data_IF_195766290902
#
_entry.id   IF_195766290902
#
_cell.length_a   1.000
_cell.length_b   1.000
_cell.length_c   1.000
_cell.angle_alpha   90.00
_cell.angle_beta   90.00
_cell.angle_gamma   90.00
#
_symmetry.space_group_name_H-M   'P 1'
#
loop_
_entity.id
_entity.type
_entity.pdbx_description
1 polymer ?
#
# COMPACT_ATOMS: atom_id res chain seq x y z
N UNK A 1 -63.84 34.32 63.14
CA UNK A 1 -64.21 33.05 62.16
C UNK A 1 -62.58 33.26 60.97
N UNK A 2 -61.67 32.21 61.38
CA UNK A 2 -60.82 31.69 60.73
C UNK A 2 -59.62 32.78 59.87
N UNK A 3 -58.38 32.62 60.35
CA UNK A 3 -57.68 31.90 60.96
C UNK A 3 -56.50 30.95 59.25
N UNK A 4 -55.21 31.25 59.46
CA UNK A 4 -54.22 30.16 58.85
C UNK A 4 -54.08 31.06 57.63
N UNK A 5 -52.30 31.13 57.26
CA UNK A 5 -51.21 31.07 57.93
C UNK A 5 -49.83 31.17 56.81
N UNK A 6 -49.20 31.34 57.17
CA UNK A 6 -47.67 30.72 56.42
C UNK A 6 -47.26 31.95 55.02
N UNK A 7 -46.20 32.45 54.93
CA UNK A 7 -44.65 32.56 54.86
C UNK A 7 -44.51 31.17 54.27
N UNK A 8 -44.62 31.45 52.70
CA UNK A 8 -44.01 30.17 51.70
C UNK A 8 -43.11 31.00 50.54
N UNK A 9 -43.57 31.99 50.13
CA UNK A 9 -43.11 32.56 48.62
C UNK A 9 -41.65 33.12 48.87
N UNK A 10 -40.59 33.34 49.36
CA UNK A 10 -39.64 34.05 49.71
C UNK A 10 -38.58 32.83 49.78
N UNK A 11 -38.58 32.18 49.89
CA UNK A 11 -37.89 30.92 49.70
C UNK A 11 -37.47 30.05 48.53
N UNK A 12 -38.58 30.33 48.26
CA UNK A 12 -39.13 28.93 46.24
C UNK A 12 -38.34 29.94 45.32
N UNK A 13 -38.17 31.42 45.70
CA UNK A 13 -38.00 32.21 44.84
C UNK A 13 -36.41 32.45 44.85
N UNK A 14 -35.69 32.43 45.83
CA UNK A 14 -34.55 32.48 46.23
C UNK A 14 -33.93 31.19 45.82
N UNK A 15 -34.49 30.10 46.11
CA UNK A 15 -34.05 28.56 45.94
C UNK A 15 -34.16 28.69 44.06
N UNK A 16 -35.47 28.91 43.33
CA UNK A 16 -35.05 29.14 42.00
C UNK A 16 -33.72 29.72 41.44
N UNK A 17 -33.62 31.08 41.93
CA UNK A 17 -32.74 31.77 41.83
C UNK A 17 -30.96 31.16 41.92
N UNK A 18 -30.57 30.17 42.95
CA UNK A 18 -29.57 29.96 43.32
C UNK A 18 -29.53 28.46 42.53
N UNK A 19 -30.85 27.77 41.97
CA UNK A 19 -30.54 26.38 41.26
C UNK A 19 -30.18 27.22 39.74
N UNK A 20 -30.32 28.22 39.61
CA UNK A 20 -30.25 28.67 37.85
C UNK A 20 -29.37 29.33 38.12
N UNK A 21 -28.42 29.80 38.97
CA UNK A 21 -26.65 30.04 39.18
C UNK A 21 -26.18 29.00 39.45
N UNK A 22 -26.61 27.80 40.00
CA UNK A 22 -25.71 27.01 39.96
C UNK A 22 -26.21 26.03 38.66
N UNK A 23 -27.05 25.96 37.68
CA UNK A 23 -27.30 25.44 36.56
C UNK A 23 -26.51 26.10 35.77
N UNK A 24 -26.06 27.79 35.85
CA UNK A 24 -24.69 28.28 34.84
C UNK A 24 -23.58 27.86 35.10
N UNK A 25 -23.17 26.89 36.26
CA UNK A 25 -21.50 26.33 36.07
C UNK A 25 -21.61 25.02 35.82
N UNK A 26 -22.94 24.32 35.64
CA UNK A 26 -22.57 23.21 35.00
C UNK A 26 -21.10 23.50 33.60
N UNK A 27 -20.43 22.87 33.32
CA UNK A 27 -19.44 23.47 32.50
C UNK A 27 -20.19 22.93 31.25
N UNK A 28 -20.79 23.57 30.36
CA UNK A 28 -21.10 23.38 28.71
C UNK A 28 -20.15 22.28 28.55
N UNK A 29 -19.72 21.46 28.68
CA UNK A 29 -18.95 20.24 27.91
C UNK A 29 -19.59 20.66 26.74
N UNK A 30 -18.85 21.90 25.77
CA UNK A 30 -18.25 21.19 24.81
C UNK A 30 -17.58 19.99 25.14
N UNK A 31 -18.06 18.73 24.74
CA UNK A 31 -17.73 18.30 24.14
C UNK A 31 -17.57 18.72 22.73
N UNK A 32 -15.88 19.90 23.05
CA UNK A 32 -15.35 19.45 22.10
C UNK A 32 -15.08 17.96 21.15
N UNK A 33 -14.95 17.46 20.39
CA UNK A 33 -15.21 15.76 19.95
C UNK A 33 -13.41 16.25 19.80
N UNK A 34 -13.25 15.44 20.73
CA UNK A 34 -11.28 14.81 21.17
C UNK A 34 -11.39 14.85 19.36
N UNK A 35 -10.74 15.87 18.93
CA UNK A 35 -10.47 15.43 17.83
C UNK A 35 -9.32 14.23 17.71
N UNK A 36 -10.59 13.24 17.16
CA UNK A 36 -10.13 12.02 16.83
C UNK A 36 -8.80 11.96 16.48
N UNK A 37 -7.75 11.21 17.02
CA UNK A 37 -6.09 11.34 17.25
C UNK A 37 -5.81 10.89 16.14
N UNK A 38 -5.28 12.12 14.97
CA UNK A 38 -5.37 11.57 13.81
C UNK A 38 -3.90 11.10 13.54
N UNK A 39 -4.07 9.77 12.63
CA UNK A 39 -2.61 9.08 12.91
C UNK A 39 -1.69 9.51 11.67
N UNK A 40 -0.43 9.48 12.47
CA UNK A 40 0.50 10.19 11.44
C UNK A 40 0.77 9.05 10.64
N UNK A 41 1.06 9.46 9.69
CA UNK A 41 1.57 8.62 8.02
C UNK A 41 2.81 9.35 7.31
N UNK A 42 4.00 8.54 7.35
CA UNK A 42 5.08 9.03 6.56
C UNK A 42 4.99 8.38 5.29
N UNK A 43 4.97 8.98 3.82
CA UNK A 43 4.47 8.75 2.69
C UNK A 43 6.20 8.54 2.03
N UNK A 44 6.84 7.59 2.02
CA UNK A 44 7.96 7.58 0.79
C UNK A 44 7.56 7.75 -0.70
N UNK A 45 8.89 7.97 -1.38
CA UNK A 45 8.68 9.04 -2.53
C UNK A 45 7.69 7.54 -3.12
N UNK A 46 7.07 7.65 -4.25
CA UNK A 46 6.61 6.58 -4.97
C UNK A 46 7.58 6.09 -6.38
N UNK A 47 8.25 4.80 -6.16
CA UNK A 47 9.01 4.46 -7.09
C UNK A 47 8.33 4.38 -8.68
N UNK A 48 8.96 4.83 -9.73
CA UNK A 48 8.84 4.65 -10.95
C UNK A 48 9.35 3.05 -11.57
N UNK A 49 7.96 1.99 -11.45
CA UNK A 49 8.12 0.90 -12.07
C UNK A 49 7.77 0.73 -13.45
N UNK A 50 7.07 2.03 -14.10
CA UNK A 50 6.42 2.12 -15.39
C UNK A 50 6.96 1.62 -16.72
N UNK A 51 8.61 1.88 -16.80
CA UNK A 51 9.38 2.13 -17.48
C UNK A 51 8.74 3.07 -18.48
N UNK A 52 7.66 4.32 -18.30
CA UNK A 52 7.68 5.36 -18.87
C UNK A 52 8.35 6.33 -19.31
N UNK A 53 8.65 7.00 -20.54
CA UNK A 53 9.71 7.96 -21.06
C UNK A 53 9.05 9.03 -20.22
N UNK A 54 8.21 9.59 -18.98
CA UNK A 54 7.46 10.85 -18.48
C UNK A 54 8.18 11.06 -18.14
N UNK A 55 8.82 12.16 -17.60
CA UNK A 55 9.59 12.60 -16.39
C UNK A 55 8.42 13.60 -15.18
N UNK A 56 9.14 13.16 -14.01
CA UNK A 56 8.46 13.72 -12.79
C UNK A 56 7.23 12.92 -12.35
N UNK A 57 6.76 11.26 -13.11
CA UNK A 57 5.90 10.76 -12.39
C UNK A 57 5.77 10.54 -10.89
N UNK A 58 6.72 10.25 -10.83
CA UNK A 58 7.59 9.82 -9.00
C UNK A 58 7.24 11.05 -8.31
N UNK A 59 7.04 11.81 -8.90
CA UNK A 59 6.99 13.21 -7.65
C UNK A 59 5.76 13.70 -7.83
N UNK A 60 5.14 13.48 -8.68
CA UNK A 60 3.73 14.06 -9.36
C UNK A 60 2.52 12.98 -8.35
N UNK A 61 2.98 11.62 -8.73
CA UNK A 61 2.46 10.44 -7.71
C UNK A 61 2.16 10.42 -6.41
N UNK A 62 3.54 11.04 -5.74
CA UNK A 62 3.80 11.05 -4.49
C UNK A 62 3.02 12.36 -3.55
N UNK A 63 3.19 13.21 -4.19
CA UNK A 63 2.37 14.55 -4.15
C UNK A 63 0.76 14.29 -4.15
N UNK A 64 0.01 13.68 -5.40
CA UNK A 64 -1.14 13.49 -5.28
C UNK A 64 -1.60 12.71 -4.60
N UNK A 65 -0.62 11.28 -3.68
CA UNK A 65 -1.05 10.38 -2.64
C UNK A 65 -1.47 11.40 -1.65
N UNK A 66 0.30 12.16 -0.88
CA UNK A 66 0.03 12.88 0.41
C UNK A 66 -1.09 13.63 0.35
N UNK A 67 -1.80 14.99 -1.00
CA UNK A 67 -2.49 15.30 -0.64
C UNK A 67 -4.06 14.60 -0.82
N UNK A 68 -3.82 13.33 -0.91
CA UNK A 68 -5.31 12.56 -0.80
C UNK A 68 -5.32 11.93 0.61
N UNK A 69 -3.96 11.54 0.84
CA UNK A 69 -4.59 11.16 2.22
C UNK A 69 -4.61 11.89 3.02
N UNK A 70 -4.28 13.27 3.10
CA UNK A 70 -4.42 14.41 3.74
C UNK A 70 -5.91 14.70 4.10
N UNK A 71 -6.49 14.51 2.79
CA UNK A 71 -8.22 14.82 2.67
C UNK A 71 -8.94 13.64 3.47
N UNK A 72 -8.44 12.26 4.08
CA UNK A 72 -9.13 11.55 5.10
C UNK A 72 -8.91 12.43 6.44
N UNK A 73 -10.16 12.24 6.98
CA UNK A 73 -10.20 12.78 8.44
C UNK A 73 -9.46 11.91 9.14
N UNK A 74 -9.05 10.57 8.91
CA UNK A 74 -8.30 9.40 10.21
C UNK A 74 -7.18 10.02 9.77
N UNK A 75 -5.83 9.85 8.85
CA UNK A 75 -4.72 10.14 8.82
C UNK A 75 -4.40 11.62 8.18
N UNK A 76 -3.21 11.82 8.67
CA UNK A 76 -2.04 12.91 8.66
C UNK A 76 -0.73 12.06 7.77
N UNK A 77 -0.76 12.43 6.18
CA UNK A 77 -0.19 12.28 5.77
C UNK A 77 1.66 13.73 5.31
N UNK A 78 2.58 13.12 5.88
CA UNK A 78 3.75 14.09 5.35
C UNK A 78 4.77 13.20 4.56
N UNK A 79 5.17 14.04 3.55
CA UNK A 79 6.37 13.34 2.48
C UNK A 79 7.37 13.48 3.34
N UNK A 80 8.11 12.00 2.90
CA UNK A 80 9.31 12.01 3.36
C UNK A 80 10.21 13.08 2.44
N UNK A 81 11.31 13.95 3.02
CA UNK A 81 11.85 14.73 1.80
C UNK A 81 13.20 14.86 2.85
N UNK A 82 14.40 14.85 2.55
CA UNK A 82 15.81 14.94 3.03
C UNK A 82 16.01 16.27 3.50
N UNK A 83 15.29 17.05 3.45
CA UNK A 83 15.46 18.31 3.79
C UNK A 83 14.34 18.79 4.35
N UNK A 84 13.17 18.13 4.97
CA UNK A 84 12.48 18.22 5.87
C UNK A 84 12.95 18.91 7.51
N UNK A 85 12.41 19.79 7.38
CA UNK A 85 12.80 19.98 8.98
C UNK A 85 13.20 18.60 10.05
N UNK A 86 11.86 18.26 10.37
CA UNK A 86 11.80 16.76 11.05
C UNK A 86 13.20 16.22 11.01
N UNK A 87 13.41 15.27 9.72
CA UNK A 87 14.40 14.93 9.13
C UNK A 87 15.82 15.53 9.20
N UNK A 88 15.75 17.10 9.29
CA UNK A 88 17.24 17.68 9.34
C UNK A 88 17.53 17.55 11.02
N UNK A 89 16.24 17.98 12.13
CA UNK A 89 16.43 17.78 13.34
C UNK A 89 16.80 16.20 14.35
N UNK A 90 16.09 15.75 12.93
CA UNK A 90 16.81 14.22 13.69
C UNK A 90 17.89 13.56 13.68
N UNK A 91 18.94 14.12 12.27
CA UNK A 91 20.30 13.94 11.88
C UNK A 91 21.05 15.05 12.48
N UNK A 92 20.44 16.06 13.25
CA UNK A 92 20.77 16.71 14.13
C UNK A 92 21.43 16.50 15.86
N UNK A 93 20.23 15.50 15.74
CA UNK A 93 20.07 14.87 17.25
C UNK A 93 20.77 13.84 17.49
N UNK A 94 21.27 13.28 16.13
CA UNK A 94 22.55 12.18 15.89
C UNK A 94 21.08 10.54 16.47
N UNK A 95 20.16 11.10 15.87
CA UNK A 95 18.85 9.86 15.96
C UNK A 95 19.21 8.92 14.46
N UNK A 96 19.45 9.64 13.38
CA UNK A 96 19.32 9.47 12.49
C UNK A 96 21.15 9.53 11.77
N UNK A 97 21.21 8.85 11.22
CA UNK A 97 22.45 8.73 10.31
C UNK A 97 22.16 9.16 8.97
N UNK A 98 23.36 10.57 8.22
CA UNK A 98 23.01 10.91 6.84
C UNK A 98 22.74 9.60 5.96
N UNK A 99 23.73 8.69 5.81
CA UNK A 99 23.99 7.31 4.92
C UNK A 99 22.43 6.92 5.12
N UNK A 100 21.47 6.53 6.13
CA UNK A 100 20.40 6.23 6.05
C UNK A 100 19.46 6.93 5.61
N UNK A 101 18.99 8.47 5.57
CA UNK A 101 18.35 9.24 5.11
C UNK A 101 18.96 9.32 3.09
N UNK A 102 19.79 9.38 3.23
CA UNK A 102 20.16 9.09 1.38
C UNK A 102 20.13 7.80 0.27
N UNK A 103 19.54 6.90 1.63
CA UNK A 103 19.16 5.57 0.93
C UNK A 103 17.88 5.62 0.89
N UNK A 104 17.01 6.19 2.08
CA UNK A 104 15.28 6.48 2.11
C UNK A 104 15.20 6.69 0.51
N UNK A 105 15.50 6.90 -0.12
CA UNK A 105 14.99 7.30 -1.47
C UNK A 105 14.39 5.53 -1.86
N UNK A 106 15.07 4.64 -2.05
CA UNK A 106 14.93 3.53 -2.74
C UNK A 106 13.92 3.14 -1.76
N UNK A 107 13.74 3.18 -0.73
CA UNK A 107 12.47 3.11 -0.04
C UNK A 107 12.24 1.29 0.26
N UNK A 108 13.49 0.80 0.76
CA UNK A 108 13.65 -0.64 1.39
C UNK A 108 12.77 -0.45 2.43
N UNK A 109 11.99 -1.38 2.74
CA UNK A 109 11.16 -1.46 3.73
C UNK A 109 11.55 -1.70 5.10
N UNK A 110 12.85 -2.23 5.77
CA UNK A 110 13.05 -2.33 6.87
C UNK A 110 13.48 -0.92 6.75
N UNK A 111 14.41 -0.18 6.15
CA UNK A 111 14.70 1.19 6.56
C UNK A 111 13.82 2.29 6.65
N UNK A 112 12.48 2.03 5.51
CA UNK A 112 11.05 3.19 5.78
C UNK A 112 10.91 2.71 7.21
N UNK A 113 10.87 1.52 7.80
CA UNK A 113 10.02 1.15 8.79
C UNK A 113 11.32 2.07 10.19
N UNK A 114 12.59 1.93 10.14
CA UNK A 114 13.41 2.41 11.11
C UNK A 114 12.74 3.84 11.42
N UNK A 115 12.85 4.65 9.85
CA UNK A 115 12.93 5.61 9.96
C UNK A 115 11.57 6.41 10.55
N UNK A 116 10.81 5.52 10.04
CA UNK A 116 9.29 5.82 10.81
C UNK A 116 9.39 5.58 12.10
N UNK A 117 10.10 5.03 12.75
CA UNK A 117 9.85 5.23 14.22
C UNK A 117 11.11 6.06 14.75
N UNK A 118 11.61 6.38 14.16
CA UNK A 118 12.92 7.39 14.44
C UNK A 118 12.07 8.64 14.58
N UNK A 119 11.41 9.14 13.25
CA UNK A 119 10.25 10.18 13.16
C UNK A 119 9.60 10.20 13.64
N UNK A 120 8.79 9.21 14.88
CA UNK A 120 7.72 8.89 15.43
C UNK A 120 6.06 9.14 14.66
N UNK A 121 6.35 8.25 13.90
CA UNK A 121 5.13 8.46 12.73
C UNK A 121 4.68 7.13 13.44
N UNK A 122 2.78 6.76 13.26
CA UNK A 122 2.03 5.80 13.35
C UNK A 122 2.37 4.79 12.42
N UNK A 123 2.39 5.37 10.82
CA UNK A 123 2.15 4.34 9.76
C UNK A 123 3.42 4.96 8.81
N UNK A 124 3.99 4.00 8.17
CA UNK A 124 4.97 4.08 7.12
C UNK A 124 3.91 3.79 5.72
N UNK A 125 4.00 4.23 4.50
CA UNK A 125 3.39 4.05 3.52
C UNK A 125 4.77 3.89 2.49
N UNK A 126 4.62 2.86 1.74
CA UNK A 126 5.46 2.44 0.63
C UNK A 126 4.61 2.01 -0.63
N UNK A 127 4.77 2.83 -1.67
CA UNK A 127 4.42 3.05 -2.75
C UNK A 127 5.19 2.59 -4.25
N UNK A 128 4.28 1.95 -5.04
CA UNK A 128 5.32 2.07 -6.88
C UNK A 128 3.78 2.37 -7.88
N UNK A 129 4.21 2.96 -8.58
CA UNK A 129 3.47 3.23 -9.69
C UNK A 129 4.42 2.10 -10.88
N UNK A 130 3.08 1.01 -10.95
CA UNK A 130 3.20 -0.28 -11.61
C UNK A 130 3.50 -0.05 -13.05
N UNK A 131 1.90 1.17 -13.92
CA UNK A 131 2.03 1.24 -15.00
C UNK A 131 1.56 2.28 -15.42
N UNK A 132 2.16 3.30 -16.24
CA UNK A 132 1.35 4.28 -17.43
C UNK A 132 0.93 4.44 -18.41
N UNK A 133 -0.16 4.82 -19.03
CA UNK A 133 -0.13 4.43 -20.79
C UNK A 133 -1.12 5.83 -20.80
N UNK A 134 -1.09 6.22 -21.89
CA UNK A 134 -1.81 7.24 -22.74
C UNK A 134 -2.57 6.49 -23.84
N UNK A 135 -3.59 6.20 -23.71
CA UNK A 135 -4.77 5.89 -24.68
C UNK A 135 -4.88 7.56 -25.69
N UNK A 136 -4.80 6.92 -27.05
CA UNK A 136 -4.68 8.20 -27.95
C UNK A 136 -6.11 8.27 -28.38
N UNK A 137 -7.04 7.15 -28.80
CA UNK A 137 -8.13 7.38 -28.74
C UNK A 137 -9.29 6.90 -27.78
N UNK A 138 -10.31 7.81 -27.13
CA UNK A 138 -10.22 8.76 -26.91
C UNK A 138 -8.90 9.41 -25.69
N UNK A 139 -8.26 10.58 -26.16
CA UNK A 139 -7.43 10.89 -25.52
C UNK A 139 -7.58 11.05 -24.02
N UNK A 140 -6.77 9.96 -22.82
CA UNK A 140 -6.66 9.38 -22.16
C UNK A 140 -5.78 8.86 -21.43
N UNK A 141 -5.27 9.40 -20.17
CA UNK A 141 -4.38 9.10 -19.09
C UNK A 141 -5.03 7.69 -18.11
N UNK A 142 -3.98 6.60 -18.15
CA UNK A 142 -4.33 5.18 -17.54
C UNK A 142 -3.40 5.02 -16.14
N UNK A 143 -3.28 5.17 -15.08
CA UNK A 143 -2.24 4.96 -14.20
C UNK A 143 -2.38 3.63 -13.03
N UNK A 144 -1.69 2.69 -12.49
CA UNK A 144 -1.76 1.89 -11.65
C UNK A 144 -0.83 1.94 -10.97
N UNK A 145 -1.36 2.55 -9.64
CA UNK A 145 -0.66 2.81 -8.22
C UNK A 145 -0.79 1.67 -7.44
N UNK A 146 0.24 1.18 -6.56
CA UNK A 146 -0.14 0.13 -5.60
C UNK A 146 0.76 0.36 -4.84
N UNK A 147 0.66 0.34 -2.99
CA UNK A 147 1.27 0.76 -2.26
C UNK A 147 0.34 -0.45 -1.05
N UNK A 148 1.54 -0.11 0.05
CA UNK A 148 1.35 -1.21 1.65
C UNK A 148 2.43 -0.33 2.37
N UNK A 149 0.86 -0.25 3.04
CA UNK A 149 0.93 0.72 4.87
C UNK A 149 1.40 -0.12 5.62
N UNK A 150 1.89 0.11 6.14
CA UNK A 150 2.55 -0.49 7.92
C UNK A 150 3.02 0.28 8.87
N UNK A 151 2.34 -0.26 9.96
CA UNK A 151 2.01 0.05 11.58
C UNK A 151 3.33 0.13 11.52
N UNK A 152 3.74 0.91 12.13
CA UNK A 152 5.36 1.40 12.77
C UNK A 152 5.52 0.47 14.45
N UNK A 153 4.38 0.74 14.80
CA UNK A 153 3.90 0.01 16.51
C UNK A 153 4.03 -1.26 16.02
N UNK A 154 4.47 -2.21 16.52
CA UNK A 154 4.53 -3.82 16.37
C UNK A 154 5.55 -4.16 15.21
N UNK A 155 6.10 -3.14 13.95
CA UNK A 155 6.76 -3.71 13.14
C UNK A 155 8.28 -3.46 13.35
N UNK A 156 8.73 -2.54 14.49
CA UNK A 156 9.99 -2.64 14.81
C UNK A 156 10.28 -2.80 16.38
N UNK A 157 11.35 -3.69 16.43
CA UNK A 157 11.92 -4.31 18.24
C UNK A 157 11.84 -2.61 18.82
N UNK A 158 11.32 -2.15 19.99
CA UNK A 158 11.53 -1.31 20.70
C UNK A 158 12.60 -1.33 21.28
N UNK A 159 13.16 -2.06 21.19
CA UNK A 159 15.03 -1.91 22.13
C UNK A 159 16.26 -1.88 21.33
N UNK A 160 15.91 -1.94 19.90
CA UNK A 160 16.79 -2.19 18.84
C UNK A 160 16.61 -0.89 18.38
N UNK A 161 15.06 -0.61 17.44
CA UNK A 161 14.97 0.07 16.47
C UNK A 161 15.08 -0.70 14.95
N UNK A 162 15.14 -1.93 15.17
CA UNK A 162 15.29 -2.39 13.74
C UNK A 162 13.37 -3.39 13.16
N UNK A 163 13.66 -3.46 12.02
CA UNK A 163 12.22 -3.70 11.51
C UNK A 163 12.26 -5.38 11.57
N UNK A 164 11.42 -5.66 12.30
CA UNK A 164 11.27 -7.29 12.43
C UNK A 164 11.21 -7.87 11.07
N UNK A 165 11.58 -9.62 10.65
CA UNK A 165 11.99 -10.35 9.56
C UNK A 165 11.30 -10.18 8.66
N UNK A 166 9.47 -9.60 9.39
CA UNK A 166 8.42 -10.12 8.72
C UNK A 166 7.46 -8.91 9.06
N UNK A 167 7.69 -8.10 8.85
CA UNK A 167 6.82 -7.26 8.88
C UNK A 167 5.25 -7.03 8.50
N UNK A 168 3.70 -7.12 9.08
CA UNK A 168 2.93 -7.33 9.16
C UNK A 168 2.60 -6.26 8.53
N UNK A 169 1.82 -6.32 7.15
CA UNK A 169 0.91 -5.04 6.69
C UNK A 169 -0.40 -4.78 7.17
N UNK A 170 -0.41 -3.35 7.63
CA UNK A 170 -1.60 -3.00 7.85
C UNK A 170 -3.27 -3.03 7.27
N UNK A 171 -2.44 -2.42 5.67
CA UNK A 171 -3.62 -2.27 4.82
C UNK A 171 -2.49 -1.76 3.70
N UNK A 172 -2.98 -2.60 2.34
CA UNK A 172 -2.24 -2.48 1.29
C UNK A 172 -3.26 -2.36 -0.09
N UNK A 173 -3.42 -1.38 -0.97
CA UNK A 173 -4.15 -0.93 -2.22
C UNK A 173 -3.26 -1.41 -3.51
N UNK A 174 -4.11 -1.21 -4.79
CA UNK A 174 -3.77 -1.48 -6.07
C UNK A 174 -4.88 -0.60 -6.69
N UNK A 175 -4.76 0.41 -7.19
CA UNK A 175 -5.80 0.90 -7.93
C UNK A 175 -5.69 2.06 -8.91
N UNK A 176 -6.43 1.67 -9.52
CA UNK A 176 -6.43 2.66 -11.32
C UNK A 176 -6.88 4.03 -10.92
N UNK A 177 -6.55 4.98 -11.89
CA UNK A 177 -6.47 6.22 -11.93
C UNK A 177 -6.58 6.74 -13.51
N UNK A 178 -7.74 7.08 -13.85
CA UNK A 178 -7.80 7.42 -15.02
C UNK A 178 -8.48 8.71 -15.69
N UNK A 179 -8.20 9.73 -16.05
CA UNK A 179 -8.07 10.92 -16.64
C UNK A 179 -9.86 10.85 -17.29
N UNK A 180 -10.32 11.97 -17.25
CA UNK A 180 -11.45 12.35 -18.16
C UNK A 180 -11.31 11.69 -19.51
N UNK A 181 -11.86 11.19 -20.03
CA UNK A 181 -11.89 10.70 -21.74
C UNK A 181 -12.19 11.88 -23.11
N UNK A 182 -10.57 12.55 -23.51
CA UNK A 182 -11.51 14.17 -24.53
C UNK A 182 -10.94 13.53 -25.89
N UNK A 183 -11.90 13.47 -26.47
CA UNK A 183 -12.04 13.41 -27.99
C UNK A 183 -11.08 14.14 -28.61
N UNK A 184 -11.71 15.67 -28.64
CA UNK A 184 -10.75 16.77 -29.36
C UNK A 184 -9.91 17.36 -28.56
N UNK A 185 -9.09 16.93 -27.62
CA UNK A 185 -7.94 17.73 -26.74
C UNK A 185 -6.79 17.67 -27.55
N UNK A 186 -6.64 19.19 -27.73
CA UNK A 186 -5.50 19.82 -28.39
C UNK A 186 -4.15 20.03 -27.37
N UNK A 187 -4.61 20.16 -26.11
CA UNK A 187 -3.76 20.45 -25.28
C UNK A 187 -2.40 19.67 -25.09
N UNK A 188 -2.08 20.40 -23.59
CA UNK A 188 -0.61 18.99 -23.44
C UNK A 188 -1.12 18.09 -22.40
N UNK A 189 -0.19 17.16 -22.33
CA UNK A 189 -0.62 15.52 -21.62
C UNK A 189 -0.69 15.80 -20.09
N UNK A 190 -0.11 16.94 -19.67
CA UNK A 190 0.28 16.84 -18.03
C UNK A 190 -0.84 17.22 -17.79
N UNK A 191 -2.18 18.18 -18.14
CA UNK A 191 -3.33 17.44 -17.04
C UNK A 191 -3.86 16.40 -17.05
N UNK A 192 -3.97 15.63 -18.01
CA UNK A 192 -4.58 14.32 -18.22
C UNK A 192 -3.70 13.25 -17.14
N UNK A 193 -2.42 13.51 -17.32
CA UNK A 193 -2.05 12.62 -16.46
C UNK A 193 -2.09 13.64 -14.81
N UNK A 194 -1.94 14.33 -14.51
CA UNK A 194 -2.27 14.84 -13.01
C UNK A 194 -3.68 14.41 -12.75
N UNK A 195 -4.92 14.44 -13.24
CA UNK A 195 -5.98 14.35 -13.03
C UNK A 195 -6.17 12.99 -13.03
N UNK A 196 -5.41 11.67 -14.01
CA UNK A 196 -5.19 10.57 -13.80
C UNK A 196 -4.63 9.92 -12.43
N UNK A 197 -3.53 10.87 -12.09
CA UNK A 197 -2.74 10.42 -10.23
C UNK A 197 -3.80 10.82 -9.37
N UNK A 198 -4.38 12.13 -9.80
CA UNK A 198 -4.98 12.54 -8.68
C UNK A 198 -6.31 11.62 -8.67
N UNK A 199 -6.65 11.29 -9.78
CA UNK A 199 -8.12 9.81 -8.82
C UNK A 199 -7.19 9.05 -8.56
N UNK A 200 -6.17 8.24 -8.79
CA UNK A 200 -5.59 7.23 -8.47
C UNK A 200 -4.98 7.39 -6.69
N UNK A 201 -4.65 8.79 -6.45
CA UNK A 201 -4.19 9.07 -5.23
C UNK A 201 -5.88 8.93 -4.57
N UNK A 202 -6.76 9.50 -4.86
CA UNK A 202 -7.82 9.69 -3.80
C UNK A 202 -8.49 7.94 -4.26
N UNK A 203 -8.21 7.68 -4.79
CA UNK A 203 -9.09 6.31 -4.81
C UNK A 203 -7.78 5.20 -3.92
N UNK A 204 -6.19 5.57 -3.59
CA UNK A 204 -5.59 4.84 -2.66
C UNK A 204 -6.05 5.59 -1.18
N UNK A 205 -6.42 6.43 -1.21
CA UNK A 205 -6.76 7.04 0.40
C UNK A 205 -7.88 6.52 0.78
N UNK A 206 -8.95 6.16 -0.11
CA UNK A 206 -10.11 5.45 0.34
C UNK A 206 -9.98 4.03 0.55
N UNK A 207 -9.30 3.62 -0.14
CA UNK A 207 -8.62 2.00 -0.05
C UNK A 207 -7.93 1.90 1.36
N UNK A 208 -7.12 3.09 2.18
CA UNK A 208 -6.65 3.16 3.20
C UNK A 208 -7.67 3.51 4.60
N UNK A 209 -8.73 3.97 4.10
CA UNK A 209 -9.67 4.67 4.82
C UNK A 209 -10.67 3.24 5.60
N UNK A 210 -10.71 2.54 4.27
CA UNK A 210 -11.22 1.40 4.09
C UNK A 210 -13.19 1.55 3.89
N UNK A 211 -13.22 2.70 3.06
CA UNK A 211 -14.48 3.18 2.38
C UNK A 211 -14.51 1.99 0.87
N UNK A 212 -15.66 1.51 0.96
CA UNK A 212 -15.95 0.54 -0.62
C UNK A 212 -15.62 1.77 -1.61
N UNK A 213 -14.62 1.47 -2.69
CA UNK A 213 -14.72 1.81 -4.05
C UNK A 213 -15.63 1.69 -4.70
N UNK A 214 -16.22 2.89 -5.08
CA UNK A 214 -17.52 2.81 -6.02
C UNK A 214 -16.96 2.28 -7.74
N UNK A 215 -16.68 1.02 -7.57
CA UNK A 215 -16.48 0.63 -9.33
C UNK A 215 -17.47 0.19 -9.92
N UNK A 216 -18.13 1.22 -10.97
CA UNK A 216 -18.29 1.31 -12.00
C UNK A 216 -17.87 0.42 -12.89
N UNK A 217 -17.94 -0.55 -14.08
CA UNK A 217 -17.52 -1.34 -14.62
C UNK A 217 -17.79 -0.80 -16.32
N UNK A 218 -18.00 0.63 -16.67
CA UNK A 218 -17.55 0.58 -18.09
C UNK A 218 -17.12 -0.34 -19.02
N UNK A 219 -18.24 -1.22 -19.32
CA UNK A 219 -17.72 -2.06 -20.14
C UNK A 219 -17.19 -1.67 -21.67
N UNK A 220 -16.06 -1.81 -22.25
CA UNK A 220 -16.10 -1.89 -23.64
C UNK A 220 -14.97 -2.76 -24.29
N UNK A 221 -15.38 -3.37 -25.36
CA UNK A 221 -14.31 -4.91 -25.99
C UNK A 221 -13.41 -3.87 -26.51
N UNK A 222 -12.41 -3.80 -26.11
CA UNK A 222 -11.00 -4.18 -26.81
C UNK A 222 -10.24 -4.76 -26.71
N UNK A 223 -9.06 -5.54 -27.52
CA UNK A 223 -8.55 -6.87 -27.56
C UNK A 223 -7.38 -6.47 -26.53
N UNK A 224 -6.59 -5.03 -27.08
CA UNK A 224 -5.47 -4.21 -26.30
C UNK A 224 -5.72 -3.68 -24.68
N UNK A 225 -7.07 -3.65 -24.50
CA UNK A 225 -7.84 -3.51 -23.12
C UNK A 225 -7.69 -4.80 -22.06
N UNK A 226 -7.56 -5.79 -22.51
CA UNK A 226 -8.13 -7.05 -21.67
C UNK A 226 -6.89 -7.10 -21.00
N UNK A 227 -5.74 -7.01 -21.33
CA UNK A 227 -4.59 -6.74 -19.86
C UNK A 227 -4.99 -5.79 -18.80
N UNK A 228 -5.79 -4.62 -18.99
CA UNK A 228 -5.84 -3.80 -17.95
C UNK A 228 -7.28 -4.28 -17.20
N UNK A 229 -8.35 -4.79 -18.21
CA UNK A 229 -9.39 -5.21 -17.42
C UNK A 229 -9.01 -6.46 -16.07
N UNK A 230 -8.01 -6.69 -16.96
CA UNK A 230 -7.06 -7.98 -15.85
C UNK A 230 -6.26 -7.82 -14.70
N UNK A 231 -5.71 -6.50 -14.93
CA UNK A 231 -4.85 -5.50 -13.82
C UNK A 231 -5.94 -4.66 -13.21
N UNK A 232 -7.31 -4.26 -13.60
CA UNK A 232 -8.25 -3.65 -13.13
C UNK A 232 -9.40 -4.49 -12.22
N UNK A 233 -9.41 -5.86 -12.64
CA UNK A 233 -9.86 -6.78 -11.47
C UNK A 233 -9.26 -7.49 -10.28
N UNK A 234 -7.61 -7.09 -10.24
CA UNK A 234 -7.09 -7.20 -9.10
C UNK A 234 -6.67 -6.18 -8.18
N UNK A 235 -7.17 -4.92 -9.00
CA UNK A 235 -7.49 -4.09 -7.80
C UNK A 235 -8.92 -3.73 -6.92
N UNK A 236 -9.89 -4.60 -7.58
CA UNK A 236 -10.97 -4.57 -7.05
C UNK A 236 -11.46 -5.48 -5.63
N UNK A 237 -10.02 -6.59 -6.02
CA UNK A 237 -10.16 -7.59 -4.60
C UNK A 237 -9.44 -7.38 -3.64
N UNK A 238 -8.28 -6.14 -3.72
CA UNK A 238 -7.76 -5.58 -2.22
C UNK A 238 -8.66 -4.21 -1.25
N UNK A 239 -9.72 -4.11 -1.41
CA UNK A 239 -10.65 -3.29 -0.82
C UNK A 239 -11.88 -4.09 -0.65
N UNK A 240 -11.63 -5.38 -0.61
CA UNK A 240 -12.92 -5.84 0.07
C UNK A 240 -11.99 -7.16 0.98
N UNK A 241 -11.19 -7.27 1.20
CA UNK A 241 -10.50 -8.45 2.46
C UNK A 241 -10.06 -7.48 3.92
N UNK A 242 -10.46 -6.77 4.67
CA UNK A 242 -10.32 -5.81 5.54
C UNK A 242 -11.26 -5.42 6.61
N UNK A 243 -12.34 -5.38 6.03
CA UNK A 243 -13.94 -5.41 7.08
C UNK A 243 -14.01 -6.92 7.31
N UNK A 244 -13.27 -7.79 8.37
CA UNK A 244 -14.31 -8.28 9.97
C UNK A 244 -13.23 -9.00 10.07
N UNK A 245 -12.32 -8.07 11.55
CA UNK A 245 -12.18 -8.40 12.65
C UNK A 245 -12.87 -8.66 13.55
N UNK A 246 -13.84 -10.04 13.75
CA UNK A 246 -14.94 -9.87 14.39
C UNK A 246 -15.60 -11.09 14.58
N UNK A 247 -14.81 -12.44 14.43
CA UNK A 247 -15.46 -13.95 14.65
C UNK A 247 -14.46 -14.72 13.94
N UNK A 248 -13.96 -15.69 14.56
CA UNK A 248 -13.59 -17.01 14.18
C UNK A 248 -13.55 -16.99 12.93
N UNK A 249 -12.77 -17.36 11.77
CA UNK A 249 -13.37 -17.80 10.57
C UNK A 249 -13.54 -19.13 10.50
N UNK A 250 -14.59 -19.63 9.97
CA UNK A 250 -15.20 -21.28 9.61
C UNK A 250 -14.00 -21.70 8.69
N UNK A 251 -13.01 -22.63 8.95
CA UNK A 251 -12.36 -23.26 8.32
C UNK A 251 -12.40 -23.26 6.57
N UNK A 252 -11.76 -22.73 6.12
CA UNK A 252 -12.50 -22.77 4.82
C UNK A 252 -12.09 -23.56 3.85
N UNK A 253 -13.42 -23.65 2.74
CA UNK A 253 -13.85 -25.20 2.23
C UNK A 253 -12.52 -25.97 1.54
N UNK A 254 -12.28 -26.62 1.02
CA UNK A 254 -11.55 -27.90 0.87
C UNK A 254 -10.69 -27.01 -0.87
N UNK A 255 -11.78 -26.11 -1.29
CA UNK A 255 -11.44 -25.28 -2.96
C UNK A 255 -10.83 -24.23 -1.96
N UNK A 256 -10.77 -23.56 -1.00
CA UNK A 256 -10.34 -22.13 -0.99
C UNK A 256 -8.68 -21.85 -0.30
N UNK A 257 -7.95 -22.84 -0.26
CA UNK A 257 -7.01 -23.13 -0.36
C UNK A 257 -5.80 -22.30 -1.08
N UNK A 258 -4.84 -21.81 -0.17
CA UNK A 258 -3.53 -21.07 -0.76
C UNK A 258 -2.89 -22.22 -0.78
N UNK A 259 -2.41 -22.17 -2.42
CA UNK A 259 -1.66 -23.32 -2.86
C UNK A 259 -0.49 -22.93 -3.72
N UNK A 260 0.46 -23.62 -3.86
CA UNK A 260 2.01 -23.16 -4.32
C UNK A 260 1.81 -23.60 -6.12
N UNK A 261 3.20 -22.99 -6.43
CA UNK A 261 3.09 -23.72 -8.01
C UNK A 261 3.58 -24.82 -8.23
N UNK A 262 3.23 -25.42 -9.06
CA UNK A 262 3.44 -26.65 -9.54
C UNK A 262 4.52 -27.24 -10.15
N UNK A 263 5.11 -27.75 -10.35
CA UNK A 263 6.28 -28.23 -11.33
C UNK A 263 7.24 -27.54 -11.93
N UNK A 264 7.61 -26.41 -10.94
CA UNK A 264 8.66 -25.48 -10.82
C UNK A 264 9.93 -26.44 -11.05
N UNK A 265 10.60 -26.17 -12.61
CA UNK A 265 11.97 -26.68 -13.10
C UNK A 265 12.78 -25.52 -13.62
N UNK A 266 13.84 -26.06 -13.42
CA UNK A 266 14.76 -24.93 -14.22
C UNK A 266 15.51 -25.99 -15.49
N UNK A 267 15.64 -24.93 -16.75
CA UNK A 267 16.34 -25.69 -17.71
C UNK A 267 17.48 -24.51 -18.04
N UNK A 268 19.06 -25.01 -17.72
CA UNK A 268 19.97 -24.29 -18.41
C UNK A 268 19.82 -24.08 -19.99
N UNK A 269 19.93 -22.64 -19.86
CA UNK A 269 20.62 -21.94 -21.78
C UNK A 269 22.34 -21.81 -21.81
N UNK A 270 22.99 -20.74 -22.80
CA UNK A 270 23.50 -20.90 -23.21
C UNK A 270 24.54 -19.70 -22.13
N UNK A 271 23.44 -18.76 -22.14
CA UNK A 271 24.20 -17.99 -21.31
C UNK A 271 22.90 -17.87 -20.09
N UNK A 272 21.90 -18.19 -19.57
CA UNK A 272 20.81 -17.75 -19.09
C UNK A 272 20.07 -19.18 -18.37
N UNK A 273 19.30 -18.55 -17.23
CA UNK A 273 18.83 -20.05 -16.74
C UNK A 273 17.04 -19.45 -16.61
N UNK A 274 16.35 -20.76 -17.38
CA UNK A 274 15.08 -20.20 -17.57
C UNK A 274 14.34 -21.32 -16.28
N UNK A 275 13.44 -20.86 -16.00
CA UNK A 275 12.47 -21.41 -14.68
C UNK A 275 11.15 -21.16 -15.75
N UNK A 276 10.08 -22.66 -15.31
CA UNK A 276 8.86 -22.99 -15.85
C UNK A 276 8.67 -23.60 -14.73
N UNK A 277 7.08 -23.08 -14.73
CA UNK A 277 6.15 -23.70 -13.61
C UNK A 277 4.78 -24.26 -14.02
N UNK A 278 3.84 -24.91 -13.62
CA UNK A 278 2.55 -24.81 -13.47
C UNK A 278 1.58 -23.89 -12.76
N UNK A 279 -0.06 -23.47 -13.15
CA UNK A 279 -0.17 -22.91 -12.21
C UNK A 279 -1.01 -23.75 -11.15
N UNK A 280 -1.04 -22.85 -9.82
CA UNK A 280 -1.86 -23.46 -9.04
C UNK A 280 -3.17 -24.18 -9.44
N UNK A 281 -3.72 -25.49 -9.17
CA UNK A 281 -4.39 -26.56 -9.31
C UNK A 281 -5.26 -26.77 -7.99
N UNK A 282 -6.29 -26.49 -7.60
CA UNK A 282 -7.24 -27.00 -6.88
C UNK A 282 -7.60 -25.56 -5.80
N UNK A 283 -7.02 -24.82 -6.15
CA UNK A 283 -7.49 -23.60 -5.45
C UNK A 283 -8.85 -22.58 -6.25
N UNK A 284 -9.79 -21.73 -6.19
CA UNK A 284 -10.81 -20.79 -6.19
C UNK A 284 -10.07 -19.33 -6.07
N UNK A 285 -9.06 -19.33 -5.75
CA UNK A 285 -8.40 -18.22 -5.30
C UNK A 285 -7.57 -17.77 -6.53
N UNK A 286 -7.83 -16.46 -7.04
CA UNK A 286 -7.03 -15.80 -8.18
C UNK A 286 -5.83 -15.66 -7.93
N UNK A 287 -5.08 -15.57 -8.95
CA UNK A 287 -3.80 -15.48 -8.60
C UNK A 287 -3.82 -14.09 -9.26
N UNK A 288 -2.91 -13.46 -8.22
CA UNK A 288 -2.01 -12.10 -8.59
C UNK A 288 -1.36 -11.69 -9.56
N UNK A 289 0.39 -12.55 -9.09
CA UNK A 289 1.19 -12.57 -9.72
C UNK A 289 2.09 -13.54 -9.21
N UNK A 290 3.08 -13.71 -9.77
CA UNK A 290 4.50 -14.51 -9.00
C UNK A 290 5.32 -13.69 -8.35
N UNK A 291 6.52 -14.23 -7.43
CA UNK A 291 7.15 -13.46 -7.29
C UNK A 291 8.72 -14.65 -7.07
N UNK A 292 9.70 -14.39 -7.96
CA UNK A 292 10.70 -15.31 -8.04
C UNK A 292 12.12 -14.52 -7.33
N UNK A 293 12.58 -15.53 -6.37
CA UNK A 293 13.80 -14.96 -5.60
C UNK A 293 14.91 -15.82 -6.35
N UNK A 294 16.21 -15.55 -6.52
CA UNK A 294 17.30 -16.70 -6.59
C UNK A 294 18.28 -16.31 -5.28
N UNK A 295 19.54 -17.38 -5.15
CA UNK A 295 20.33 -17.82 -4.36
C UNK A 295 21.33 -18.43 -5.55
N UNK A 296 22.38 -17.47 -5.06
CA UNK A 296 23.25 -17.83 -5.71
C UNK A 296 24.67 -18.24 -5.21
N UNK A 297 25.54 -19.50 -4.61
CA UNK A 297 26.32 -20.25 -4.42
C UNK A 297 26.28 -19.97 -2.08
N UNK A 298 25.02 -20.25 -2.19
CA UNK A 298 24.10 -20.88 -0.47
C UNK A 298 24.21 -19.44 -0.09
N UNK A 299 24.09 -17.92 -0.71
CA UNK A 299 24.04 -16.31 -0.20
C UNK A 299 22.35 -16.44 0.48
N UNK A 300 22.40 -15.51 0.68
CA UNK A 300 20.81 -15.07 0.64
C UNK A 300 19.86 -14.85 -0.52
N UNK A 301 18.80 -15.11 -0.24
CA UNK A 301 17.72 -15.02 -1.64
C UNK A 301 17.28 -13.57 -1.95
N UNK A 302 17.50 -12.93 -3.31
CA UNK A 302 17.34 -11.84 -3.34
C UNK A 302 16.18 -11.64 -4.65
N UNK A 303 15.34 -10.44 -4.33
CA UNK A 303 14.14 -10.92 -5.14
C UNK A 303 14.56 -10.49 -7.23
N UNK A 304 14.34 -11.60 -7.74
CA UNK A 304 14.61 -11.10 -9.14
C UNK A 304 13.42 -10.47 -9.88
N UNK A 305 12.55 -10.94 -9.79
CA UNK A 305 11.14 -10.66 -9.88
C UNK A 305 9.46 -10.89 -8.99
N UNK A 306 9.03 -9.56 -9.38
CA UNK A 306 7.56 -9.59 -8.53
C UNK A 306 6.68 -9.34 -9.33
N UNK A 307 6.46 -9.07 -10.27
CA UNK A 307 6.16 -8.28 -11.64
C UNK A 307 5.17 -9.22 -12.72
N UNK A 308 5.55 -10.92 -12.70
CA UNK A 308 5.25 -11.58 -13.02
C UNK A 308 3.58 -12.26 -12.98
N UNK A 309 2.49 -11.14 -14.17
CA UNK A 309 1.75 -11.26 -13.80
C UNK A 309 0.75 -12.75 -14.18
N UNK A 310 -0.73 -13.07 -13.73
CA UNK A 310 -1.20 -14.42 -13.48
C UNK A 310 -0.92 -15.24 -15.44
N UNK A 311 -1.33 -16.21 -15.16
CA UNK A 311 -0.73 -17.00 -16.76
C UNK A 311 0.54 -16.93 -16.87
N UNK A 312 1.32 -16.00 -16.43
CA UNK A 312 2.75 -16.73 -16.13
C UNK A 312 3.64 -18.05 -15.52
N UNK A 313 3.82 -18.95 -16.83
CA UNK A 313 4.30 -20.03 -16.29
C UNK A 313 5.75 -19.85 -16.65
N UNK A 314 6.44 -19.07 -16.58
CA UNK A 314 7.86 -19.29 -16.96
C UNK A 314 8.67 -17.56 -16.30
N UNK A 315 9.93 -17.46 -16.38
CA UNK A 315 10.99 -16.57 -15.98
C UNK A 315 12.28 -16.75 -16.48
N UNK A 316 12.77 -16.06 -17.11
CA UNK A 316 14.43 -16.50 -17.90
C UNK A 316 15.23 -15.39 -16.64
N UNK A 317 16.07 -15.76 -16.16
CA UNK A 317 16.71 -14.99 -15.36
C UNK A 317 17.94 -14.71 -16.68
N UNK A 318 18.11 -13.46 -16.98
CA UNK A 318 19.41 -13.06 -17.71
C UNK A 318 20.60 -12.15 -16.75
N UNK A 319 20.94 -12.40 -15.45
CA UNK A 319 21.29 -11.49 -14.83
C UNK A 319 22.50 -12.79 -14.33
N UNK A 320 22.86 -13.85 -14.89
CA UNK A 320 23.58 -15.10 -14.47
C UNK A 320 24.68 -14.73 -14.25
N UNK A 321 26.01 -14.84 -13.14
CA UNK A 321 27.18 -14.55 -13.32
C UNK A 321 27.98 -15.45 -14.35
N UNK A 322 29.00 -14.60 -14.60
CA UNK A 322 30.06 -15.36 -15.48
C UNK A 322 30.73 -16.36 -14.82
N UNK A 323 31.25 -17.13 -14.92
CA UNK A 323 31.93 -18.22 -14.50
C UNK A 323 31.11 -19.54 -14.31
N UNK A 324 31.58 -19.89 -12.89
CA UNK A 324 30.90 -21.43 -12.47
C UNK A 324 30.27 -20.94 -10.94
N UNK A 325 28.82 -21.44 -10.81
CA UNK A 325 27.98 -20.62 -9.78
C UNK A 325 26.85 -21.54 -9.53
N UNK A 326 26.97 -21.77 -8.27
CA UNK A 326 25.51 -22.62 -7.58
C UNK A 326 24.36 -22.02 -7.92
N UNK A 327 23.22 -22.14 -8.72
CA UNK A 327 22.06 -21.37 -8.55
C UNK A 327 21.02 -22.23 -7.88
N UNK A 328 20.22 -21.35 -7.19
CA UNK A 328 18.70 -22.27 -6.88
C UNK A 328 17.90 -20.71 -6.47
N UNK A 329 16.62 -21.44 -6.99
CA UNK A 329 15.38 -20.50 -7.55
C UNK A 329 14.44 -20.83 -6.07
N UNK A 330 13.30 -19.88 -5.78
CA UNK A 330 12.15 -19.75 -5.29
C UNK A 330 11.10 -19.33 -6.12
N UNK A 331 9.60 -19.97 -6.01
CA UNK A 331 8.82 -18.88 -6.68
C UNK A 331 7.53 -19.40 -5.79
N UNK A 332 6.89 -17.85 -5.35
CA UNK A 332 5.65 -18.13 -4.49
C UNK A 332 4.75 -17.25 -5.51
N UNK A 333 3.23 -17.33 -5.25
CA UNK A 333 2.10 -16.91 -5.81
C UNK A 333 1.31 -16.05 -4.44
N UNK A 334 1.69 -14.74 -5.56
CA UNK A 334 0.42 -13.83 -4.52
C UNK A 334 -0.86 -14.50 -5.32
N UNK A 335 -2.02 -14.05 -3.96
CA UNK A 335 -3.27 -14.23 -4.46
C UNK A 335 -3.83 -12.93 -4.56
N UNK A 336 -4.92 -12.79 -5.33
CA UNK A 336 -6.18 -11.50 -5.44
C UNK A 336 -6.71 -10.84 -4.10
N UNK A 337 -6.49 -12.15 -3.16
CA UNK A 337 -7.22 -12.32 -1.75
C UNK A 337 -6.56 -11.47 -0.78
N UNK A 338 -4.46 -11.47 -1.18
CA UNK A 338 -3.66 -11.02 -0.48
C UNK A 338 -2.81 -11.91 0.65
N UNK A 339 -3.20 -13.01 0.37
CA UNK A 339 -2.42 -13.92 1.06
C UNK A 339 -1.07 -14.81 -0.36
N UNK A 340 -0.33 -14.91 0.49
CA UNK A 340 0.41 -15.47 -0.03
C UNK A 340 0.95 -16.90 -0.21
N UNK A 341 1.20 -17.31 -1.46
CA UNK A 341 1.62 -19.40 -1.15
C UNK A 341 2.78 -19.45 -0.35
N UNK A 342 3.32 -20.69 0.06
CA UNK A 342 4.51 -20.77 0.20
C UNK A 342 5.13 -20.98 -0.89
N UNK A 343 6.68 -20.88 -0.50
CA UNK A 343 7.93 -21.27 -2.08
C UNK A 343 7.75 -22.61 -2.30
N UNK A 344 7.84 -22.49 -3.50
CA UNK A 344 8.42 -23.44 -4.10
C UNK A 344 9.45 -23.43 -4.71
N UNK A 345 10.41 -24.45 -4.79
CA UNK A 345 12.06 -24.66 -4.92
C UNK A 345 12.33 -25.48 -6.03
N UNK A 346 13.07 -24.61 -6.58
CA UNK A 346 13.58 -25.33 -8.29
C UNK A 346 14.78 -26.35 -8.03
N UNK A 347 15.30 -26.64 -6.85
CA UNK A 347 16.08 -27.09 -6.83
C UNK A 347 17.75 -26.38 -7.08
N UNK A 348 19.02 -26.90 -6.08
CA UNK A 348 20.10 -26.16 -7.26
C UNK A 348 20.67 -26.86 -8.24
N UNK A 349 21.42 -26.14 -8.69
CA UNK A 349 22.11 -26.41 -10.11
C UNK A 349 23.40 -25.43 -10.41
N UNK A 350 24.85 -26.13 -10.33
CA UNK A 350 25.71 -25.58 -11.11
C UNK A 350 25.64 -25.28 -12.42
N UNK A 351 25.84 -24.04 -12.73
CA UNK A 351 25.58 -23.46 -13.97
C UNK A 351 26.96 -22.97 -14.54
N UNK A 352 27.46 -22.78 -15.85
CA UNK A 352 28.91 -22.18 -16.03
C UNK A 352 28.21 -21.22 -17.04
N UNK A 353 28.62 -19.72 -17.15
CA UNK A 353 28.30 -19.02 -18.03
C UNK A 353 29.90 -18.37 -18.87
N UNK A 354 29.79 -19.00 -20.18
CA UNK A 354 30.84 -18.96 -20.66
C UNK A 354 31.29 -17.62 -21.22
#
# INVERSE_FOLDING_TARGET
MYGIRRRSSVRTISLVLTLCMVSSLIPIGLAGAQPTAVKSVLVFPVLDESESAYQDLDTRATSALEIAINGCQEFAASKFTRHSPLVMRAVSEGRLRQVDVEAAEVASKDLALFLGHELGFDYVLIASLQSFEMATEPRQANVILSGQMYAVKGNVDEATGDAIEEPTVFRAFGVKGTSSPRADYEGSENPLISEALRDAGHKAALSLSGEPLEITPTADKDTKRWRWIMYALAVGALAIGVNNAGSSPAAPGPAEQVRPVANLYLQPLQSNLKLTWNEPTGTTLQVLRYEVSRNVDGGSFSVLSSNLGPGSTGFTDISTLSGRHVYQYRVRVLYTDGRASAYTYSGAIAFTRS
#
